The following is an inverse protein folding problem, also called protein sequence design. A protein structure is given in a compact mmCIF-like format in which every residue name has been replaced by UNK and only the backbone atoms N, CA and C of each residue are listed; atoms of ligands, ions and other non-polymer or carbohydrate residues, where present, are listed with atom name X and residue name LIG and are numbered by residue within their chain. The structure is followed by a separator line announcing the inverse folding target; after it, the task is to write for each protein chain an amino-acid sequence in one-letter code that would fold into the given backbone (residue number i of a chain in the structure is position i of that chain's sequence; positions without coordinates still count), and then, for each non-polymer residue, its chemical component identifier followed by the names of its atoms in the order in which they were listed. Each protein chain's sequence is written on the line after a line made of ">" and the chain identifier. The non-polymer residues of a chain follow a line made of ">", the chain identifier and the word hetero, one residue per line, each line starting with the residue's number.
data_IF_285942126135
#
_entry.id   IF_285942126135
#
_cell.length_a   1.000
_cell.length_b   1.000
_cell.length_c   1.000
_cell.angle_alpha   90.00
_cell.angle_beta   90.00
_cell.angle_gamma   90.00
#
_symmetry.space_group_name_H-M   'P 1'
#
loop_
_entity.id
_entity.type
_entity.pdbx_description
1 polymer ?
#
# COMPACT_ATOMS: atom_id res chain seq x y z
N UNK A 1 -18.30 11.52 12.51
CA UNK A 1 -17.99 10.16 12.37
C UNK A 1 -18.42 9.12 13.85
N UNK A 2 -18.91 7.99 14.06
CA UNK A 2 -19.23 6.97 14.50
C UNK A 2 -17.84 6.46 14.78
N UNK A 3 -17.23 6.63 16.36
CA UNK A 3 -15.91 5.64 16.24
C UNK A 3 -15.48 4.73 16.45
N UNK A 4 -17.25 3.85 16.71
CA UNK A 4 -17.06 2.47 17.29
C UNK A 4 -17.28 1.87 15.05
N UNK A 5 -17.82 2.10 14.58
CA UNK A 5 -18.05 1.87 13.17
C UNK A 5 -16.40 2.03 12.20
N UNK A 6 -15.70 2.85 12.42
CA UNK A 6 -14.11 2.65 12.50
C UNK A 6 -13.37 1.70 12.99
N UNK A 7 -13.19 1.43 14.22
CA UNK A 7 -12.33 0.51 14.34
C UNK A 7 -12.42 -0.57 14.73
N UNK A 8 -13.97 -0.53 14.35
CA UNK A 8 -14.57 -2.68 13.80
C UNK A 8 -14.42 -2.58 12.57
N UNK A 9 -14.13 -1.80 11.89
CA UNK A 9 -14.09 -2.25 10.55
C UNK A 9 -12.88 -3.19 10.01
N UNK A 10 -13.36 -4.51 9.53
CA UNK A 10 -12.01 -5.50 8.93
C UNK A 10 -10.80 -4.78 8.50
N UNK A 11 -11.25 -4.03 7.41
CA UNK A 11 -10.13 -3.14 6.71
C UNK A 11 -9.71 -2.26 6.88
N UNK A 12 -9.77 -1.60 8.23
CA UNK A 12 -9.14 -0.46 8.83
C UNK A 12 -8.42 -1.39 10.16
N UNK A 13 -8.78 -2.54 10.44
CA UNK A 13 -7.92 -3.50 11.23
C UNK A 13 -6.92 -4.06 10.46
N UNK A 14 -7.02 -4.70 9.00
CA UNK A 14 -5.85 -4.81 8.27
C UNK A 14 -4.64 -3.87 8.40
N UNK A 15 -5.46 -2.60 7.85
CA UNK A 15 -4.41 -1.34 7.55
C UNK A 15 -3.23 -0.95 8.86
N UNK A 16 -3.99 -1.06 9.85
CA UNK A 16 -3.61 -0.62 11.65
C UNK A 16 -2.68 -1.87 11.75
N UNK A 17 -2.64 -3.13 11.45
CA UNK A 17 -1.61 -4.05 12.04
C UNK A 17 -0.43 -3.96 10.96
N UNK A 18 -1.10 -3.61 9.56
CA UNK A 18 0.58 -3.38 8.61
C UNK A 18 1.17 -1.77 9.49
N UNK A 19 0.29 -0.75 9.65
CA UNK A 19 1.17 0.40 10.10
C UNK A 19 1.93 0.14 11.57
N UNK A 20 1.32 -1.01 12.34
CA UNK A 20 2.16 -1.34 13.17
C UNK A 20 3.28 -2.22 12.94
N UNK A 21 3.22 -2.87 12.11
CA UNK A 21 4.43 -3.87 11.54
C UNK A 21 5.47 -2.55 11.17
N UNK A 22 5.00 -1.97 10.29
CA UNK A 22 5.78 -0.58 9.56
C UNK A 22 6.56 0.05 10.30
N UNK A 23 6.05 0.36 11.57
CA UNK A 23 6.13 1.25 13.02
C UNK A 23 7.51 0.78 13.65
N UNK A 24 7.27 -0.64 13.55
CA UNK A 24 8.44 -1.64 14.50
C UNK A 24 9.35 -2.15 13.27
N UNK A 25 9.16 -1.86 12.24
CA UNK A 25 10.33 -1.93 11.18
C UNK A 25 11.90 -1.14 11.51
N UNK A 26 12.42 -2.61 11.62
CA UNK A 26 13.95 -1.63 11.59
C UNK A 26 14.15 -0.31 10.75
N UNK A 27 14.44 0.80 10.77
CA UNK A 27 15.41 1.76 10.11
C UNK A 27 16.55 1.55 9.30
N UNK A 28 17.01 0.89 8.06
CA UNK A 28 18.17 0.69 8.09
C UNK A 28 18.86 2.44 7.51
N UNK A 29 20.10 2.01 7.25
CA UNK A 29 20.86 3.07 7.21
C UNK A 29 21.13 3.53 5.68
N UNK A 30 20.58 2.46 4.79
CA UNK A 30 20.48 2.17 3.27
C UNK A 30 19.09 2.32 3.20
N UNK A 31 19.32 2.80 2.21
CA UNK A 31 18.11 3.60 1.57
C UNK A 31 17.36 2.54 0.55
N UNK A 32 17.87 2.18 -0.20
CA UNK A 32 17.43 0.69 -1.09
C UNK A 32 17.30 -0.60 -0.17
N UNK A 33 17.79 -0.99 0.84
CA UNK A 33 17.42 -1.78 1.65
C UNK A 33 16.42 -1.35 2.50
N UNK A 34 15.85 -0.68 3.05
CA UNK A 34 15.26 0.19 4.21
C UNK A 34 13.76 0.01 2.78
N UNK A 35 13.73 1.19 1.89
CA UNK A 35 12.62 0.64 0.62
C UNK A 35 11.94 -0.95 0.94
N UNK A 36 13.18 -1.75 0.18
CA UNK A 36 12.41 -2.94 0.14
C UNK A 36 11.99 -3.52 1.37
N UNK A 37 12.24 -3.18 2.49
CA UNK A 37 12.08 -3.67 3.51
C UNK A 37 10.84 -3.15 4.12
N UNK A 38 10.39 -1.90 3.91
CA UNK A 38 9.01 -1.07 3.68
C UNK A 38 8.12 -1.64 3.35
N UNK A 39 8.33 -1.50 2.00
CA UNK A 39 7.54 -2.07 0.58
C UNK A 39 6.91 -3.55 1.15
N UNK A 40 7.44 -4.36 1.45
CA UNK A 40 7.27 -5.40 1.32
C UNK A 40 6.26 -5.96 2.61
N UNK A 41 6.32 -5.08 3.90
CA UNK A 41 5.44 -5.07 4.60
C UNK A 41 3.91 -4.17 4.35
N UNK A 42 4.35 -3.75 3.75
CA UNK A 42 3.02 -2.54 3.10
C UNK A 42 2.51 -3.31 2.17
N UNK A 43 2.84 -4.05 1.13
CA UNK A 43 2.45 -5.32 0.33
C UNK A 43 1.63 -5.81 1.07
N UNK A 44 2.37 -7.11 2.35
CA UNK A 44 1.57 -7.43 3.48
C UNK A 44 0.60 -6.81 3.52
N UNK A 45 0.13 -6.10 3.77
CA UNK A 45 -1.42 -5.23 4.47
C UNK A 45 -1.83 -5.31 3.09
N UNK A 46 -1.76 -4.72 1.93
CA UNK A 46 -2.54 -5.17 0.91
C UNK A 46 -3.07 -6.11 0.29
N UNK A 47 -2.19 -7.46 0.69
CA UNK A 47 -2.52 -8.51 0.04
C UNK A 47 -3.88 -8.83 1.35
N UNK A 48 -3.42 -8.93 2.84
CA UNK A 48 -4.29 -9.13 3.60
C UNK A 48 -5.68 -8.73 3.15
N UNK A 49 -6.12 -7.21 2.94
CA UNK A 49 -7.02 -6.49 2.71
C UNK A 49 -7.56 -7.40 1.63
N UNK A 50 -6.68 -8.00 0.78
CA UNK A 50 -7.55 -8.26 -0.67
C UNK A 50 -8.29 -9.62 -0.67
N UNK A 51 -7.30 -10.45 0.59
CA UNK A 51 -7.83 -11.85 1.00
C UNK A 51 -9.08 -11.55 1.69
N UNK A 52 -9.43 -10.59 2.37
CA UNK A 52 -10.34 -10.45 3.22
C UNK A 52 -11.85 -9.89 2.36
N UNK A 53 -11.32 -8.93 1.19
CA UNK A 53 -12.82 -8.76 0.34
C UNK A 53 -13.06 -10.06 -0.42
N UNK A 54 -11.75 -11.11 -0.74
CA UNK A 54 -12.27 -11.89 -1.63
C UNK A 54 -12.93 -12.71 -0.67
N UNK A 55 -12.82 -13.12 0.47
CA UNK A 55 -13.48 -14.02 1.39
C UNK A 55 -15.28 -13.67 1.48
N UNK A 56 -15.44 -12.22 2.04
CA UNK A 56 -16.26 -11.57 2.73
C UNK A 56 -17.55 -10.56 1.60
N UNK A 57 -16.86 -10.25 0.80
CA UNK A 57 -17.02 -9.05 -0.28
C UNK A 57 -18.41 -10.04 -1.16
N UNK A 58 -18.57 -9.35 -1.81
CA UNK A 58 -20.28 -9.85 -2.91
C UNK A 58 -20.31 -9.26 -4.27
N UNK A 59 -18.81 -8.70 -4.34
CA UNK A 59 -18.95 -7.77 -5.77
C UNK A 59 -17.72 -8.52 -6.66
N UNK A 60 -17.83 -9.21 -8.07
CA UNK A 60 -17.43 -9.80 -8.37
C UNK A 60 -16.23 -8.99 -9.07
N UNK A 61 -15.96 -7.56 -9.34
CA UNK A 61 -15.39 -7.06 -9.95
C UNK A 61 -13.83 -6.42 -9.05
N UNK A 62 -14.43 -5.96 -7.80
CA UNK A 62 -13.81 -6.20 -6.37
C UNK A 62 -13.15 -7.52 -6.22
N UNK A 63 -13.67 -8.65 -6.42
CA UNK A 63 -12.57 -10.15 -6.46
C UNK A 63 -11.77 -10.01 -7.23
N UNK A 64 -12.27 -9.55 -8.68
CA UNK A 64 -10.88 -10.06 -9.59
C UNK A 64 -10.05 -8.58 -9.67
N UNK A 65 -10.38 -7.58 -9.45
CA UNK A 65 -9.16 -6.52 -9.25
C UNK A 65 -8.15 -6.83 -7.44
N UNK A 66 -9.10 -7.54 -6.36
CA UNK A 66 -8.05 -7.50 -5.43
C UNK A 66 -7.54 -8.78 -5.68
N UNK A 67 -7.55 -9.98 -6.52
CA UNK A 67 -6.82 -11.20 -6.61
C UNK A 67 -6.05 -10.89 -8.12
N UNK A 68 -5.91 -9.57 -8.91
CA UNK A 68 -5.08 -9.05 -9.67
C UNK A 68 -3.88 -8.63 -9.13
N UNK A 69 -3.78 -7.84 -8.11
CA UNK A 69 -3.40 -6.78 -6.96
C UNK A 69 -2.65 -7.65 -6.17
N UNK A 70 -3.35 -9.06 -5.30
CA UNK A 70 -2.75 -10.13 -4.90
C UNK A 70 -1.57 -10.76 -5.77
N UNK A 71 -1.63 -11.19 -6.74
CA UNK A 71 -1.02 -11.59 -7.67
C UNK A 71 0.19 -10.84 -7.69
N UNK A 72 0.00 -9.48 -8.26
CA UNK A 72 1.43 -8.16 -8.47
C UNK A 72 2.05 -8.01 -7.49
N UNK A 73 1.45 -7.82 -6.43
CA UNK A 73 2.30 -7.69 -4.78
C UNK A 73 3.10 -8.91 -4.39
N UNK A 74 2.76 -10.13 -4.65
CA UNK A 74 3.08 -11.30 -4.06
C UNK A 74 4.79 -11.58 -5.25
N UNK A 75 4.61 -11.08 -6.74
CA UNK A 75 5.33 -10.89 -7.26
C UNK A 75 6.74 -10.01 -7.15
N UNK A 76 6.33 -9.17 -6.48
CA UNK A 76 7.07 -7.44 -6.33
C UNK A 76 8.02 -7.84 -5.25
N UNK A 77 6.94 -8.65 -4.09
CA UNK A 77 7.91 -9.13 -2.75
C UNK A 77 8.64 -10.36 -2.40
N UNK A 78 8.39 -11.08 -3.78
CA UNK A 78 9.53 -11.99 -4.21
C UNK A 78 10.81 -11.14 -4.94
N UNK A 79 10.56 -10.43 -5.58
CA UNK A 79 12.04 -9.80 -6.01
C UNK A 79 12.24 -9.01 -5.47
N UNK A 80 11.67 -8.30 -4.51
CA UNK A 80 12.44 -7.58 -3.49
C UNK A 80 13.41 -8.36 -2.18
N UNK A 81 12.64 -9.41 -2.19
CA UNK A 81 13.47 -10.72 -1.11
C UNK A 81 14.61 -11.10 -1.77
N UNK A 82 14.69 -11.61 -3.63
CA UNK A 82 15.94 -11.47 -4.00
C UNK A 82 16.81 -10.58 -3.75
N UNK A 83 16.80 -9.20 -3.94
CA UNK A 83 17.34 -8.24 -3.73
C UNK A 83 17.87 -8.14 -2.40
N UNK A 84 17.11 -8.43 -1.14
CA UNK A 84 17.69 -8.45 0.16
C UNK A 84 18.08 -9.42 0.32
N UNK A 85 18.23 -10.91 -0.03
CA UNK A 85 19.46 -11.82 -0.04
C UNK A 85 20.35 -11.48 -0.38
N UNK A 86 20.87 -11.12 -1.72
CA UNK A 86 22.16 -10.34 -2.68
C UNK A 86 22.74 -9.50 -1.95
N UNK A 87 21.71 -8.93 -0.85
CA UNK A 87 22.92 -7.05 -0.60
C UNK A 87 22.63 -7.08 0.42
N UNK A 88 23.58 -6.98 1.58
CA UNK A 88 23.63 -6.75 2.87
C UNK A 88 23.79 -4.84 2.86
N UNK A 89 23.19 -4.54 4.40
CA UNK A 89 22.93 -3.29 3.76
C UNK A 89 24.52 -2.60 4.57
N UNK A 90 24.86 -1.64 3.08
CA UNK A 90 25.91 -1.26 3.27
C UNK A 90 26.31 -0.13 4.15
N UNK A 91 26.64 0.06 5.39
CA UNK A 91 27.32 1.12 6.05
C UNK A 91 27.00 2.41 5.43
N UNK A 92 26.42 2.94 4.87
CA UNK A 92 26.33 4.48 4.56
C UNK A 92 25.68 5.34 5.58
N UNK A 93 26.00 6.65 5.05
CA UNK A 93 25.42 7.77 6.11
C UNK A 93 24.21 7.95 6.13
N UNK A 94 23.31 8.00 7.59
CA UNK A 94 22.28 8.11 8.01
C UNK A 94 21.85 8.56 7.06
N UNK A 95 20.70 8.57 5.76
CA UNK A 95 19.97 8.81 5.06
C UNK A 95 18.60 9.61 6.07
N UNK A 96 18.99 10.30 6.84
CA UNK A 96 17.91 11.03 7.76
C UNK A 96 16.73 11.50 7.23
N UNK A 97 16.79 12.36 5.74
CA UNK A 97 15.94 12.80 4.78
C UNK A 97 15.05 11.70 4.52
N UNK A 98 15.42 10.96 3.60
CA UNK A 98 14.77 9.95 3.49
C UNK A 98 14.19 9.27 4.51
N UNK A 99 14.68 8.52 5.89
CA UNK A 99 13.94 7.75 6.71
C UNK A 99 12.73 9.12 7.15
N UNK A 100 12.89 10.20 7.60
CA UNK A 100 11.97 11.18 7.70
C UNK A 100 10.47 11.45 6.68
N UNK A 101 11.58 11.32 5.23
CA UNK A 101 10.26 11.32 4.11
C UNK A 101 8.90 10.15 4.11
N UNK A 102 10.33 9.03 4.55
CA UNK A 102 9.50 7.54 4.37
C UNK A 102 8.73 8.32 5.88
N UNK A 103 8.75 8.03 6.58
CA UNK A 103 7.67 8.19 7.92
C UNK A 103 6.58 9.06 7.64
N UNK A 104 6.75 10.72 7.18
CA UNK A 104 5.67 11.12 6.58
C UNK A 104 4.72 10.55 5.66
N UNK A 105 5.12 10.04 4.53
CA UNK A 105 4.25 8.97 3.69
C UNK A 105 3.60 8.16 4.43
N UNK A 106 4.54 7.23 5.89
CA UNK A 106 3.07 6.17 6.02
C UNK A 106 1.99 7.06 7.26
N UNK A 107 2.56 8.28 8.25
CA UNK A 107 1.62 9.20 8.58
C UNK A 107 0.74 9.80 8.05
N UNK A 108 0.85 10.25 6.52
CA UNK A 108 0.28 10.67 6.03
C UNK A 108 -0.91 9.57 5.70
N UNK A 109 -0.85 8.68 4.88
CA UNK A 109 -1.58 7.49 4.77
C UNK A 109 -2.63 6.92 5.97
N UNK A 110 -1.98 7.21 7.08
CA UNK A 110 -2.49 6.87 8.26
C UNK A 110 -3.50 7.48 8.87
N UNK A 111 -3.61 9.13 8.33
CA UNK A 111 -4.15 10.03 8.56
C UNK A 111 -5.29 10.20 7.66
N UNK A 112 -5.20 9.66 6.43
CA UNK A 112 -5.93 10.08 5.25
C UNK A 112 -7.23 8.72 5.10
N UNK A 113 -6.52 7.31 5.35
CA UNK A 113 -7.16 6.53 5.88
C UNK A 113 -8.10 6.64 7.13
N UNK A 114 -7.65 7.71 8.50
CA UNK A 114 -8.72 8.01 9.39
C UNK A 114 -10.01 8.99 8.99
N UNK A 115 -9.69 9.16 7.88
CA UNK A 115 -10.71 10.70 7.46
C UNK A 115 -11.80 10.66 6.25
N UNK A 116 -11.58 8.78 6.34
CA UNK A 116 -12.43 8.12 5.39
C UNK A 116 -13.29 7.78 6.08
N UNK A 117 -14.68 8.07 5.80
CA UNK A 117 -16.17 7.53 6.14
C UNK A 117 -16.93 5.94 5.23
N UNK A 118 -16.26 5.24 6.23
CA UNK A 118 -16.40 3.55 5.78
C UNK A 118 -18.03 3.52 6.33
N UNK A 119 -18.41 2.21 4.95
CA UNK A 119 -19.69 1.95 5.46
C UNK A 119 -20.16 1.09 5.93
N UNK A 120 -19.36 -0.46 6.01
CA UNK A 120 -19.41 -1.50 6.47
C UNK A 120 -19.84 -2.37 5.25
N UNK A 121 -19.33 -1.75 3.61
CA UNK A 121 -20.09 -2.90 2.77
C UNK A 121 -18.03 -3.12 2.41
N UNK A 122 -17.50 -4.21 2.77
CA UNK A 122 -16.56 -4.29 2.36
C UNK A 122 -16.03 -4.38 1.15
N UNK A 123 -16.70 -4.01 -0.16
CA UNK A 123 -16.45 -3.53 -1.17
C UNK A 123 -15.73 -2.44 -1.09
N UNK A 124 -16.78 -1.82 -1.07
CA UNK A 124 -16.80 0.14 -1.33
C UNK A 124 -15.43 0.50 -0.46
N UNK A 125 -15.32 -0.45 0.98
CA UNK A 125 -14.27 0.06 1.96
C UNK A 125 -13.06 -0.49 1.92
N UNK A 126 -12.69 -1.56 1.30
CA UNK A 126 -11.57 -2.27 0.11
C UNK A 126 -11.34 -1.12 -0.67
N UNK A 127 -12.21 -0.35 -1.36
CA UNK A 127 -11.83 0.17 -2.50
C UNK A 127 -11.26 1.65 -2.53
N UNK A 128 -11.83 2.39 -1.05
CA UNK A 128 -11.45 3.66 -0.54
C UNK A 128 -10.38 3.43 0.05
N UNK A 129 -9.65 2.18 1.09
CA UNK A 129 -8.51 2.12 1.64
C UNK A 129 -7.22 1.65 0.71
N UNK A 130 -7.91 1.29 -0.18
CA UNK A 130 -6.73 0.47 -1.26
C UNK A 130 -6.33 2.10 -2.04
N UNK A 131 -7.08 2.76 -2.33
CA UNK A 131 -6.26 4.10 -2.78
C UNK A 131 -5.53 4.66 -2.48
N UNK A 132 -5.93 4.47 -0.76
CA UNK A 132 -4.95 5.85 -0.23
C UNK A 132 -3.40 4.78 0.27
N UNK A 133 -3.50 3.51 0.48
CA UNK A 133 -2.74 2.79 0.45
C UNK A 133 -1.81 2.59 -0.74
N UNK A 134 -2.36 2.89 -1.92
CA UNK A 134 -1.45 2.63 -3.49
C UNK A 134 -0.89 4.32 -3.73
N UNK A 135 -1.60 5.10 -3.01
CA UNK A 135 -0.71 6.48 -2.96
C UNK A 135 0.03 6.49 -2.25
N UNK A 136 0.46 6.36 -1.30
CA UNK A 136 1.66 6.02 -0.43
C UNK A 136 2.90 5.08 -1.26
N UNK A 137 2.44 4.05 -1.59
CA UNK A 137 3.02 2.68 -2.36
C UNK A 137 3.88 3.88 -3.32
N UNK A 138 2.94 4.84 -4.16
CA UNK A 138 3.62 5.27 -4.75
C UNK A 138 4.52 6.95 -4.66
N UNK A 139 4.39 7.23 -3.55
CA UNK A 139 5.08 8.32 -3.18
C UNK A 139 6.38 7.70 -2.83
N UNK A 140 6.04 6.28 -2.02
CA UNK A 140 7.47 5.74 -1.85
C UNK A 140 8.59 5.09 -2.43
N UNK A 141 7.96 5.32 -3.62
CA UNK A 141 8.16 4.44 -5.08
C UNK A 141 9.32 6.31 -5.07
N UNK A 142 8.38 7.42 -5.16
CA UNK A 142 9.40 8.44 -6.17
C UNK A 142 10.09 8.63 -5.00
N UNK A 143 9.93 8.28 -3.82
CA UNK A 143 11.47 8.58 -2.69
C UNK A 143 12.18 8.08 -2.88
N UNK A 144 12.32 6.38 -3.49
CA UNK A 144 13.57 5.76 -3.73
C UNK A 144 14.04 5.61 -4.70
N UNK A 145 13.62 6.70 -5.88
CA UNK A 145 14.35 6.60 -7.34
C UNK A 145 14.93 7.98 -6.60
N UNK A 146 14.52 9.04 -5.89
CA UNK A 146 14.82 9.90 -5.75
C UNK A 146 16.28 10.07 -4.61
N UNK A 147 16.50 9.24 -3.72
CA UNK A 147 17.53 8.90 -2.67
C UNK A 147 18.07 7.64 -3.01
N UNK A 148 18.07 6.49 -3.33
CA UNK A 148 18.14 5.12 -3.89
C UNK A 148 19.57 5.41 -4.36
N UNK A 149 20.19 4.26 -4.49
CA UNK A 149 21.67 4.25 -5.37
C UNK A 149 21.94 2.57 -6.20
N UNK A 150 20.90 2.05 -5.78
CA UNK A 150 21.04 0.83 -6.84
C UNK A 150 19.96 1.38 -7.67
N UNK A 151 20.22 0.69 -9.22
CA UNK A 151 19.65 1.17 -10.87
C UNK A 151 18.65 0.20 -10.55
N UNK A 152 18.73 -1.22 -10.17
CA UNK A 152 18.12 -2.56 -10.23
C UNK A 152 16.58 -2.11 -9.45
N UNK A 153 16.65 -1.55 -8.18
CA UNK A 153 16.27 -0.89 -6.84
C UNK A 153 15.34 0.53 -7.68
N UNK A 154 15.52 1.20 -8.36
CA UNK A 154 14.88 2.55 -8.90
C UNK A 154 13.94 1.90 -10.23
N UNK A 155 14.40 0.98 -11.27
CA UNK A 155 13.80 0.49 -12.16
C UNK A 155 12.44 -0.41 -11.42
N UNK A 156 12.18 -1.48 -10.51
CA UNK A 156 11.24 -1.92 -9.76
C UNK A 156 10.43 -1.00 -9.33
N UNK A 157 11.09 -0.02 -8.38
CA UNK A 157 10.01 1.35 -8.10
C UNK A 157 9.41 1.85 -8.99
N UNK A 158 9.71 2.22 -10.35
CA UNK A 158 9.42 2.73 -11.34
C UNK A 158 7.88 1.58 -11.89
N UNK A 159 8.29 0.48 -11.52
CA UNK A 159 7.67 -0.49 -12.19
C UNK A 159 5.88 -0.69 -10.98
N UNK A 160 6.69 -0.66 -9.97
CA UNK A 160 5.56 -0.84 -8.59
C UNK A 160 4.84 1.02 -8.95
N UNK A 161 5.34 1.71 -9.02
CA UNK A 161 4.40 3.32 -9.54
C UNK A 161 3.32 3.10 -10.63
N UNK A 162 4.48 2.39 -11.89
CA UNK A 162 3.30 2.52 -12.93
C UNK A 162 2.49 2.02 -12.60
N UNK A 163 2.06 0.34 -11.88
CA UNK A 163 1.64 -0.49 -11.66
C UNK A 163 0.05 -0.10 -10.60
N UNK A 164 0.75 0.65 -9.88
CA UNK A 164 -0.18 0.90 -8.59
C UNK A 164 -1.14 2.22 -9.13
N UNK A 165 -0.32 3.05 -10.27
CA UNK A 165 -1.10 4.56 -10.69
C UNK A 165 -2.10 3.77 -11.69
N UNK A 166 -2.44 2.36 -12.23
CA UNK A 166 -3.37 1.83 -12.90
C UNK A 166 -3.73 0.92 -11.84
N UNK A 167 -3.82 0.17 -10.81
CA UNK A 167 -5.06 0.11 -10.14
C UNK A 167 -5.56 1.07 -8.96
N UNK A 168 -5.01 2.04 -8.50
CA UNK A 168 -5.97 3.48 -8.46
C UNK A 168 -6.79 3.61 -9.40
N UNK A 169 -6.51 3.94 -10.63
CA UNK A 169 -7.48 4.30 -11.86
C UNK A 169 -8.55 3.36 -11.91
N UNK A 170 -8.17 2.46 -11.73
CA UNK A 170 -8.98 0.89 -11.82
C UNK A 170 -10.34 1.14 -10.65
N UNK A 171 -10.02 1.57 -9.11
CA UNK A 171 -10.69 1.28 -7.98
C UNK A 171 -11.52 2.67 -8.15
N UNK A 172 -10.91 4.03 -8.39
CA UNK A 172 -11.44 5.27 -8.62
C UNK A 172 -12.75 5.25 -9.65
N UNK A 173 -12.05 4.65 -10.55
CA UNK A 173 -13.58 4.09 -11.97
C UNK A 173 -14.59 3.74 -11.39
N UNK A 174 -14.32 2.10 -10.35
CA UNK A 174 -15.53 1.22 -10.15
C UNK A 174 -16.16 2.25 -8.61
N UNK A 175 -15.74 2.87 -8.50
CA UNK A 175 -15.86 3.79 -6.90
C UNK A 175 -17.53 5.01 -7.81
N UNK A 176 -16.93 5.66 -8.98
CA UNK A 176 -17.55 6.35 -9.36
C UNK A 176 -18.64 6.16 -10.12
N UNK A 177 -18.93 4.89 -10.80
CA UNK A 177 -19.71 3.84 -11.27
C UNK A 177 -20.77 3.54 -10.58
N UNK A 178 -20.44 2.79 -9.67
CA UNK A 178 -21.15 2.63 -8.16
C UNK A 178 -22.17 3.77 -7.51
N UNK A 179 -21.23 5.10 -7.76
CA UNK A 179 -21.62 6.23 -6.93
C UNK A 179 -23.14 6.70 -7.89
N UNK A 180 -22.34 6.62 -9.16
CA UNK A 180 -23.59 6.91 -10.42
C UNK A 180 -25.42 5.86 -10.40
N UNK A 181 -24.85 5.13 -10.35
CA UNK A 181 -25.83 3.88 -9.97
C UNK A 181 -27.02 4.05 -8.98
N UNK A 182 -26.25 4.49 -7.40
CA UNK A 182 -26.88 5.09 -6.19
C UNK A 182 -27.87 6.00 -6.40
N UNK A 183 -27.10 7.18 -7.09
CA UNK A 183 -27.78 8.28 -7.52
C UNK A 183 -27.80 9.32 -8.98
N UNK A 184 -28.39 8.23 -9.81
CA UNK A 184 -28.77 8.25 -10.88
C UNK A 184 -29.02 10.08 -11.00
N UNK A 185 -29.04 10.94 -12.04
CA UNK A 185 -29.10 12.11 -12.39
C UNK A 185 -30.37 11.79 -12.94
#
# INVERSE_FOLDING_TARGET
>A
MNTETYHDNPMMQAMHSMAEEMHHASMHGDPDHHFCRMMQLHHAGAINMGNLVIEEGNNQTIAELAGAIIQKQKDEIAAMQVYLNSHHSMPHSEHAAFNSAMRTVMDKMEQQAASEELTGDIDHDFAVLMVHHHQAAIEMADLIIQYGSDAGIKKMAGEIRIDQEAEVEALLKWLNERRQAEFPS
#
